data_IF_814667279331
#
_entry.id   IF_814667279331
#
_cell.length_a   1.000
_cell.length_b   1.000
_cell.length_c   1.000
_cell.angle_alpha   90.00
_cell.angle_beta   90.00
_cell.angle_gamma   90.00
#
_symmetry.space_group_name_H-M   'P 1'
#
loop_
_entity.id
_entity.type
_entity.pdbx_description
1 polymer ?
#
# COMPACT_ATOMS: atom_id res chain seq x y z
N UNK A 1 29.80 -57.39 61.11
CA UNK A 1 30.50 -56.17 60.50
C UNK A 1 29.71 -55.75 59.49
N UNK A 2 28.20 -54.66 59.46
CA UNK A 2 27.24 -54.73 58.59
C UNK A 2 27.66 -53.03 57.75
N UNK A 3 28.42 -52.92 56.30
CA UNK A 3 28.28 -51.87 55.60
C UNK A 3 27.08 -51.50 55.06
N UNK A 4 26.71 -50.67 55.30
CA UNK A 4 25.23 -49.84 54.82
C UNK A 4 25.91 -48.81 53.67
N UNK A 5 25.42 -48.81 52.24
CA UNK A 5 25.80 -48.83 51.12
C UNK A 5 24.43 -47.22 51.02
N UNK A 6 25.31 -45.69 51.23
CA UNK A 6 24.85 -45.00 50.63
C UNK A 6 24.36 -44.47 49.47
N UNK A 7 23.09 -44.19 48.80
CA UNK A 7 22.66 -44.34 47.62
C UNK A 7 23.10 -42.44 47.34
N UNK A 8 23.64 -42.19 45.81
CA UNK A 8 23.79 -40.66 45.63
C UNK A 8 22.55 -40.15 45.24
N UNK A 9 22.65 -38.97 45.58
CA UNK A 9 21.24 -37.98 45.83
C UNK A 9 21.05 -37.65 44.77
N UNK A 10 20.39 -37.73 43.56
CA UNK A 10 19.94 -36.99 42.38
C UNK A 10 20.08 -35.81 42.58
N UNK A 11 20.66 -34.99 41.83
CA UNK A 11 20.25 -33.24 41.18
C UNK A 11 19.72 -33.15 40.27
N UNK A 12 18.27 -32.56 40.79
CA UNK A 12 17.49 -32.08 39.26
C UNK A 12 17.98 -30.82 39.09
N UNK A 13 18.23 -31.36 37.45
CA UNK A 13 18.40 -30.05 36.94
C UNK A 13 17.90 -29.00 36.50
N UNK A 14 17.28 -27.92 37.34
CA UNK A 14 15.75 -27.05 36.86
C UNK A 14 16.33 -26.92 35.37
N UNK A 15 15.42 -27.18 34.31
CA UNK A 15 15.15 -27.09 33.36
C UNK A 15 14.36 -25.01 33.28
N UNK A 16 15.64 -24.52 32.99
CA UNK A 16 15.25 -22.86 32.41
C UNK A 16 13.78 -22.87 31.47
N UNK A 17 12.39 -22.66 32.46
CA UNK A 17 11.61 -21.97 31.46
C UNK A 17 11.89 -21.38 30.91
N UNK A 18 11.61 -21.46 29.34
CA UNK A 18 11.95 -19.99 28.03
C UNK A 18 10.77 -20.09 28.38
N UNK A 19 11.02 -18.66 28.67
CA UNK A 19 9.85 -17.59 28.65
C UNK A 19 9.39 -17.21 26.88
N UNK A 20 8.03 -17.50 27.09
CA UNK A 20 7.68 -17.10 25.81
C UNK A 20 7.79 -16.01 25.61
N UNK A 21 8.61 -15.09 24.26
CA UNK A 21 8.35 -13.43 24.63
C UNK A 21 6.58 -13.61 24.06
N UNK A 22 6.16 -12.38 24.58
CA UNK A 22 4.60 -11.91 23.59
C UNK A 22 5.19 -11.85 22.45
N UNK A 23 3.79 -11.86 21.66
CA UNK A 23 3.80 -12.31 19.97
C UNK A 23 4.23 -10.54 19.93
N UNK A 24 4.22 -9.41 20.23
CA UNK A 24 4.23 -8.13 20.30
C UNK A 24 5.72 -7.70 20.51
N UNK A 25 6.29 -8.42 21.34
CA UNK A 25 7.50 -8.01 22.05
C UNK A 25 8.57 -8.51 20.93
N UNK A 26 8.44 -10.32 19.98
CA UNK A 26 8.68 -10.69 18.56
C UNK A 26 8.64 -10.19 17.76
N UNK A 27 7.36 -9.02 17.19
CA UNK A 27 7.40 -8.45 16.12
C UNK A 27 8.06 -7.17 16.40
N UNK A 28 8.75 -6.61 17.67
CA UNK A 28 9.31 -5.41 18.11
C UNK A 28 10.74 -5.99 17.91
N UNK A 29 11.55 -6.94 18.05
CA UNK A 29 12.56 -7.62 17.96
C UNK A 29 12.85 -7.57 16.53
N UNK A 30 11.82 -8.06 15.42
CA UNK A 30 11.92 -8.50 13.91
C UNK A 30 11.85 -7.31 13.44
N UNK A 31 10.88 -6.33 13.58
CA UNK A 31 11.14 -5.16 13.17
C UNK A 31 12.45 -4.23 13.38
N UNK A 32 13.22 -3.83 14.60
CA UNK A 32 14.09 -3.10 14.96
C UNK A 32 15.21 -3.55 14.26
N UNK A 33 15.44 -4.94 14.25
CA UNK A 33 16.62 -6.01 13.23
C UNK A 33 16.35 -5.42 11.83
N UNK A 34 14.95 -5.21 11.58
CA UNK A 34 15.54 -4.93 10.17
C UNK A 34 15.83 -3.71 9.12
N UNK A 35 15.34 -2.84 10.48
CA UNK A 35 15.94 -1.51 10.13
C UNK A 35 17.67 -0.82 11.28
N UNK A 36 17.66 -1.95 11.47
CA UNK A 36 19.10 -1.92 12.28
C UNK A 36 18.81 -0.75 13.48
N UNK A 37 17.73 -0.52 14.43
CA UNK A 37 17.57 0.03 15.25
C UNK A 37 17.59 -1.10 16.31
N UNK A 38 17.85 -0.45 17.85
CA UNK A 38 17.42 -1.34 18.85
C UNK A 38 16.47 -1.34 19.45
N UNK A 39 15.69 -2.44 20.04
CA UNK A 39 14.01 -2.77 20.18
C UNK A 39 13.78 -1.31 21.17
N UNK A 40 14.67 -0.85 22.46
CA UNK A 40 14.49 0.17 23.40
C UNK A 40 13.88 1.76 22.70
N UNK A 41 15.08 1.62 21.46
CA UNK A 41 14.66 2.67 20.51
C UNK A 41 13.45 2.94 20.07
N UNK A 42 12.65 1.50 18.93
CA UNK A 42 11.57 1.87 18.80
C UNK A 42 10.57 1.68 19.80
N UNK A 43 10.85 1.33 20.75
CA UNK A 43 9.86 1.61 22.03
C UNK A 43 9.48 2.72 22.32
N UNK A 44 10.62 3.74 22.60
CA UNK A 44 10.77 4.89 22.61
C UNK A 44 10.18 6.21 21.87
N UNK A 45 10.21 5.34 20.31
CA UNK A 45 9.56 6.19 19.56
C UNK A 45 7.35 6.20 19.46
N UNK A 46 7.08 4.45 20.13
CA UNK A 46 5.95 4.69 19.73
C UNK A 46 5.37 4.96 21.49
N UNK A 47 5.85 5.27 22.37
CA UNK A 47 5.39 6.11 23.62
C UNK A 47 5.15 7.74 23.37
N UNK A 48 5.71 7.52 22.03
CA UNK A 48 5.09 9.13 21.84
C UNK A 48 3.60 9.10 21.33
N UNK A 49 2.98 8.07 21.02
CA UNK A 49 1.77 8.11 20.59
C UNK A 49 0.77 7.54 21.75
N UNK A 50 -0.12 8.15 22.68
CA UNK A 50 -0.66 7.80 24.15
C UNK A 50 -2.15 6.52 22.83
N UNK A 51 -2.33 6.19 23.94
CA UNK A 51 -3.48 5.63 23.50
C UNK A 51 -3.50 4.63 21.94
N UNK A 52 -2.36 3.92 21.49
CA UNK A 52 -2.15 2.93 20.75
C UNK A 52 -2.68 1.96 20.98
N UNK A 53 -3.48 1.54 20.36
CA UNK A 53 -3.84 -0.13 20.46
C UNK A 53 -3.14 -1.03 20.10
N UNK A 54 -3.07 -2.17 20.53
CA UNK A 54 -2.08 -3.14 20.17
C UNK A 54 -2.05 -3.89 18.82
N UNK A 55 -3.37 -3.82 18.24
CA UNK A 55 -3.47 -4.15 16.34
C UNK A 55 -2.51 -3.08 15.82
N UNK A 56 -2.47 -1.64 16.26
CA UNK A 56 -2.33 -0.85 15.33
C UNK A 56 -0.87 -0.83 15.32
N UNK A 57 -0.17 -1.28 16.46
CA UNK A 57 1.14 -1.30 17.08
C UNK A 57 2.02 -2.53 16.33
N UNK A 58 0.81 -3.57 16.32
CA UNK A 58 1.45 -4.90 15.84
C UNK A 58 1.31 -4.85 14.06
N UNK A 59 0.40 -3.83 13.10
CA UNK A 59 0.22 -3.71 11.85
C UNK A 59 1.43 -2.49 11.91
N UNK A 60 2.03 -1.66 12.71
CA UNK A 60 3.14 -0.87 12.08
C UNK A 60 4.49 -1.41 12.02
N UNK A 61 4.90 -2.60 13.65
CA UNK A 61 5.33 -3.03 13.58
C UNK A 61 5.88 -4.17 12.27
N UNK A 62 4.84 -4.73 11.45
CA UNK A 62 5.15 -5.64 10.70
C UNK A 62 5.36 -5.12 9.26
N UNK A 63 4.69 -3.50 8.79
CA UNK A 63 5.25 -3.30 7.96
C UNK A 63 6.55 -2.22 7.53
N UNK A 64 7.38 -2.40 9.22
CA UNK A 64 8.72 -1.72 9.48
C UNK A 64 9.52 -2.86 8.81
N UNK A 65 8.98 -4.05 9.69
CA UNK A 65 9.44 -5.56 8.67
C UNK A 65 9.59 -5.42 7.55
N UNK A 66 8.43 -6.00 7.20
CA UNK A 66 7.92 -6.00 5.71
C UNK A 66 9.24 -4.77 4.53
N UNK A 67 9.14 -3.67 5.06
CA UNK A 67 9.79 -2.89 3.66
C UNK A 67 10.69 -1.78 4.41
N UNK A 68 11.06 -2.49 5.03
CA UNK A 68 12.11 -1.89 6.14
C UNK A 68 12.22 -0.40 6.49
N UNK A 69 11.12 0.57 6.58
CA UNK A 69 10.51 1.67 6.92
C UNK A 69 11.17 1.94 7.97
N UNK A 70 11.84 2.96 7.86
CA UNK A 70 12.76 3.67 9.37
C UNK A 70 11.84 4.94 9.94
N UNK A 71 11.27 5.02 10.91
CA UNK A 71 10.26 6.38 11.42
C UNK A 71 11.28 7.02 11.79
N UNK A 72 12.73 7.15 12.33
CA UNK A 72 13.51 8.39 12.61
C UNK A 72 13.96 8.64 11.30
N UNK A 73 14.12 7.76 9.93
CA UNK A 73 13.63 8.27 8.54
C UNK A 73 12.71 9.45 8.23
N UNK A 74 11.81 9.37 8.75
CA UNK A 74 10.35 9.85 8.76
C UNK A 74 9.70 9.33 7.24
N UNK A 75 10.15 7.88 7.40
CA UNK A 75 9.66 6.90 6.51
C UNK A 75 8.29 6.39 6.54
N UNK A 76 7.64 6.17 7.83
CA UNK A 76 6.43 5.55 8.54
C UNK A 76 6.25 6.74 9.97
N UNK A 77 4.99 6.84 9.76
CA UNK A 77 4.31 7.01 11.05
C UNK A 77 3.26 7.13 11.38
N UNK A 78 2.46 7.72 12.50
CA UNK A 78 1.11 7.42 12.96
C UNK A 78 0.27 8.78 12.99
N UNK A 79 -0.85 8.63 12.36
CA UNK A 79 -1.68 9.52 12.21
C UNK A 79 -2.79 9.31 12.58
N UNK A 80 -2.96 10.27 14.11
CA UNK A 80 -4.26 10.17 14.51
C UNK A 80 -5.91 11.02 13.76
N UNK A 81 -6.98 10.13 13.27
CA UNK A 81 -7.97 10.48 12.82
C UNK A 81 -8.96 10.58 13.71
N UNK A 82 -10.61 11.26 13.27
CA UNK A 82 -11.10 10.99 14.46
C UNK A 82 -11.92 9.89 15.23
N UNK A 83 -12.11 10.48 16.40
CA UNK A 83 -12.34 10.01 17.59
C UNK A 83 -11.22 8.95 18.27
N UNK A 84 -9.87 9.57 17.97
CA UNK A 84 -8.73 9.43 18.88
C UNK A 84 -8.17 8.22 18.40
N UNK A 85 -8.71 7.67 17.07
CA UNK A 85 -8.05 6.05 16.89
C UNK A 85 -6.61 6.79 15.48
N UNK A 86 -6.16 5.62 15.91
CA UNK A 86 -4.50 5.64 15.38
C UNK A 86 -4.63 5.00 14.20
N UNK A 87 -3.97 5.07 13.05
CA UNK A 87 -3.23 4.66 12.10
C UNK A 87 -2.47 4.69 11.37
N UNK A 88 -1.12 3.58 11.35
CA UNK A 88 -0.43 3.20 10.02
C UNK A 88 -0.60 4.63 8.82
N UNK A 89 0.23 5.66 8.60
CA UNK A 89 1.01 5.96 7.26
C UNK A 89 1.80 5.89 7.30
N UNK A 90 2.15 5.48 5.76
CA UNK A 90 3.76 5.36 4.87
C UNK A 90 3.65 7.15 4.60
N UNK A 91 4.49 7.97 4.96
CA UNK A 91 5.30 8.89 4.57
C UNK A 91 5.65 9.13 2.99
N UNK A 92 5.77 10.20 2.59
CA UNK A 92 5.81 10.02 1.46
C UNK A 92 7.54 10.22 0.84
N UNK A 93 8.43 10.23 2.33
CA UNK A 93 9.72 9.71 1.82
C UNK A 93 9.94 7.99 1.93
N UNK A 94 8.71 7.33 2.79
CA UNK A 94 8.62 5.90 2.77
C UNK A 94 8.27 5.72 1.26
N UNK A 95 7.12 6.35 0.53
CA UNK A 95 6.66 5.67 -0.64
C UNK A 95 7.97 6.22 -1.49
N UNK A 96 8.82 7.48 -1.57
CA UNK A 96 10.02 7.51 -2.69
C UNK A 96 10.87 6.26 -2.47
N UNK A 97 11.29 5.95 -1.04
CA UNK A 97 11.93 4.85 -1.03
C UNK A 97 11.59 3.57 -1.26
N UNK A 98 10.22 3.20 -1.31
CA UNK A 98 9.25 1.33 -1.58
C UNK A 98 9.52 1.58 -3.19
N UNK A 99 9.43 3.04 -3.87
CA UNK A 99 9.62 2.93 -5.41
C UNK A 99 10.75 2.99 -5.74
N UNK A 100 11.83 3.64 -5.60
CA UNK A 100 13.06 3.97 -5.84
C UNK A 100 13.98 2.26 -5.41
N UNK A 101 13.61 1.73 -4.31
CA UNK A 101 14.55 0.52 -4.42
C UNK A 101 13.77 -0.34 -5.27
N UNK A 102 12.69 -0.71 -6.19
CA UNK A 102 12.35 -1.68 -6.52
C UNK A 102 13.36 -1.81 -7.94
N UNK A 103 13.60 -3.24 -8.02
CA UNK A 103 14.97 -3.14 -9.22
C UNK A 103 14.41 -2.77 -10.75
N UNK A 104 13.24 -3.05 -11.05
CA UNK A 104 12.21 -2.56 -12.15
C UNK A 104 11.86 -1.23 -12.40
N UNK A 105 12.21 -0.52 -11.43
CA UNK A 105 12.05 0.91 -11.63
C UNK A 105 12.66 1.91 -12.65
N UNK A 106 11.46 2.08 -13.86
CA UNK A 106 12.48 2.81 -14.86
C UNK A 106 12.47 4.37 -14.50
N UNK A 107 10.86 4.69 -14.37
CA UNK A 107 10.79 6.49 -13.62
C UNK A 107 9.41 6.36 -13.36
N UNK A 108 8.94 8.12 -13.06
CA UNK A 108 7.29 8.34 -12.42
C UNK A 108 7.36 9.49 -12.83
N UNK A 109 5.87 9.96 -13.54
CA UNK A 109 5.75 11.21 -14.46
C UNK A 109 4.31 11.57 -14.00
N UNK A 110 3.80 12.79 -13.66
CA UNK A 110 2.70 13.01 -13.32
C UNK A 110 2.07 13.90 -13.65
N UNK A 111 0.74 13.99 -14.25
CA UNK A 111 -0.43 14.99 -15.41
C UNK A 111 -1.21 15.56 -14.36
N UNK A 112 -1.71 16.31 -14.64
CA UNK A 112 -3.03 17.12 -14.34
C UNK A 112 -4.05 17.45 -15.23
N UNK A 113 -5.67 17.59 -14.21
CA UNK A 113 -6.06 18.30 -15.03
C UNK A 113 -6.34 19.57 -15.63
N UNK A 114 -6.09 20.51 -16.74
CA UNK A 114 -6.47 22.10 -16.97
C UNK A 114 -7.74 22.05 -16.54
N UNK A 115 -8.73 21.09 -16.33
CA UNK A 115 -9.58 22.26 -15.36
C UNK A 115 -9.44 22.18 -13.53
N UNK A 116 -10.02 23.43 -13.00
CA UNK A 116 -9.56 23.68 -11.87
C UNK A 116 -11.28 23.60 -10.53
N UNK A 117 -11.36 22.55 -9.78
CA UNK A 117 -12.33 22.88 -8.82
C UNK A 117 -11.75 23.29 -7.64
N UNK A 118 -12.26 24.28 -6.81
CA UNK A 118 -11.77 24.79 -5.55
C UNK A 118 -10.41 25.62 -6.32
N UNK A 119 -9.63 25.77 -7.03
CA UNK A 119 -7.92 25.68 -7.57
C UNK A 119 -7.61 24.77 -7.34
N UNK A 120 -8.16 23.34 -7.20
CA UNK A 120 -7.46 21.93 -7.64
C UNK A 120 -7.43 21.77 -8.67
N UNK A 121 -6.81 21.11 -8.97
CA UNK A 121 -7.12 20.11 -10.77
C UNK A 121 -8.29 19.11 -10.18
N UNK A 122 -9.24 19.08 -11.21
CA UNK A 122 -10.21 17.55 -10.67
C UNK A 122 -9.72 16.37 -10.67
N UNK A 123 -8.75 16.00 -11.26
CA UNK A 123 -7.81 14.88 -11.23
C UNK A 123 -6.32 14.96 -11.16
N UNK A 124 -5.38 14.08 -10.59
CA UNK A 124 -4.41 13.97 -10.38
C UNK A 124 -3.60 12.63 -11.73
N UNK A 125 -2.92 12.62 -12.53
CA UNK A 125 -2.41 11.55 -13.00
C UNK A 125 -1.08 11.19 -12.61
N UNK A 126 -0.95 9.79 -11.86
CA UNK A 126 0.46 8.87 -11.83
C UNK A 126 1.01 8.13 -12.99
N UNK A 127 1.57 8.15 -13.80
CA UNK A 127 2.74 6.79 -14.18
C UNK A 127 3.62 6.90 -13.93
N UNK A 128 3.96 5.33 -13.74
CA UNK A 128 5.30 4.49 -13.71
C UNK A 128 5.30 3.84 -14.50
N UNK A 129 7.09 3.83 -15.25
CA UNK A 129 7.48 3.24 -15.68
C UNK A 129 8.48 2.05 -14.93
N UNK A 130 8.20 0.90 -15.92
CA UNK A 130 8.82 -0.47 -15.67
C UNK A 130 9.92 -1.25 -16.13
N UNK A 131 11.30 -1.49 -16.34
CA UNK A 131 12.25 -2.32 -16.89
C UNK A 131 11.60 -3.16 -17.89
N UNK A 132 10.68 -4.32 -17.13
CA UNK A 132 10.03 -5.54 -17.15
C UNK A 132 8.83 -5.54 -17.64
N UNK A 133 8.03 -4.34 -18.04
CA UNK A 133 6.81 -4.23 -18.89
C UNK A 133 6.93 -3.21 -19.92
N UNK A 134 6.09 -3.33 -21.28
CA UNK A 134 6.11 -2.70 -22.05
C UNK A 134 5.39 -1.43 -21.89
N UNK A 135 4.14 -1.72 -21.56
CA UNK A 135 3.21 -0.72 -21.17
C UNK A 135 3.07 -0.05 -19.55
N UNK A 136 3.06 1.38 -19.17
CA UNK A 136 3.31 1.54 -18.44
C UNK A 136 2.08 1.45 -17.31
N UNK A 137 2.08 1.74 -16.21
CA UNK A 137 1.20 1.90 -14.99
C UNK A 137 0.55 2.98 -15.01
N UNK A 138 -0.74 3.32 -15.24
CA UNK A 138 -1.38 4.57 -15.27
C UNK A 138 -2.35 4.96 -14.35
N UNK A 139 -2.70 5.77 -13.28
CA UNK A 139 -3.86 5.70 -12.21
C UNK A 139 -4.11 6.82 -11.87
N UNK A 140 -5.30 7.56 -12.44
CA UNK A 140 -5.84 8.80 -12.39
C UNK A 140 -6.84 8.88 -10.76
N UNK A 141 -6.33 10.35 -10.17
CA UNK A 141 -7.13 10.35 -8.76
C UNK A 141 -8.09 11.57 -9.22
N UNK A 142 -9.18 11.42 -8.46
CA UNK A 142 -10.26 12.86 -8.75
C UNK A 142 -10.12 13.30 -7.57
N UNK A 143 -10.01 14.90 -7.45
CA UNK A 143 -10.38 15.48 -6.43
C UNK A 143 -11.69 15.20 -5.60
N UNK A 144 -12.68 15.35 -5.90
CA UNK A 144 -14.00 14.97 -5.17
C UNK A 144 -14.23 13.74 -4.38
N UNK A 145 -13.47 12.74 -5.00
CA UNK A 145 -13.13 11.44 -4.66
C UNK A 145 -12.60 11.44 -3.47
N UNK A 146 -11.74 11.84 -3.47
CA UNK A 146 -10.28 11.93 -2.47
C UNK A 146 -10.14 13.14 -1.35
N UNK A 147 -10.73 14.10 -1.76
CA UNK A 147 -11.15 15.35 -0.25
C UNK A 147 -11.82 14.62 0.69
N UNK A 148 -10.97 15.41 2.03
CA UNK A 148 -11.23 14.67 3.47
C UNK A 148 -11.53 15.91 3.86
N UNK A 149 -12.10 15.90 5.28
CA UNK A 149 -12.04 17.03 6.07
C UNK A 149 -10.70 17.32 7.26
N UNK A 150 -9.93 16.56 6.98
CA UNK A 150 -8.51 16.44 7.45
C UNK A 150 -7.41 18.16 6.95
N UNK A 151 -7.04 18.63 8.26
CA UNK A 151 -6.40 20.02 7.78
C UNK A 151 -5.11 19.56 6.76
N UNK A 152 -5.00 18.49 6.27
CA UNK A 152 -3.86 18.66 5.55
C UNK A 152 -4.51 18.83 3.89
N UNK A 153 -5.41 18.05 3.47
CA UNK A 153 -6.65 18.09 2.49
C UNK A 153 -6.82 19.79 2.28
N UNK A 154 -7.22 20.38 3.40
CA UNK A 154 -7.47 22.08 3.57
C UNK A 154 -6.32 22.99 3.38
N UNK A 155 -5.13 22.62 3.71
CA UNK A 155 -3.98 23.16 3.80
C UNK A 155 -3.08 23.30 2.68
N UNK A 156 -3.41 22.04 1.43
CA UNK A 156 -2.37 21.38 -0.08
C UNK A 156 -2.93 20.37 -0.30
N UNK A 157 -4.42 21.06 -0.92
CA UNK A 157 -5.33 19.73 -1.64
C UNK A 157 -4.39 19.22 -2.54
N UNK A 158 -3.91 19.92 -3.47
CA UNK A 158 -3.14 19.69 -4.91
C UNK A 158 -1.95 18.89 -4.28
N UNK A 159 -1.11 19.55 -3.45
CA UNK A 159 -0.27 18.23 -2.59
C UNK A 159 -0.27 16.72 -2.14
N UNK A 160 -1.59 17.09 -1.81
CA UNK A 160 -2.44 15.70 -1.31
C UNK A 160 -3.06 14.78 -2.60
N UNK A 161 -3.65 15.11 -3.45
CA UNK A 161 -3.89 14.76 -4.49
C UNK A 161 -2.77 13.88 -5.04
N UNK A 162 -1.97 14.99 -5.44
CA UNK A 162 -0.59 14.27 -5.82
C UNK A 162 -0.12 12.93 -5.05
N UNK A 163 0.06 12.76 -3.97
CA UNK A 163 0.49 12.12 -3.04
C UNK A 163 -0.70 10.69 -3.22
N UNK A 164 -2.00 10.77 -3.52
CA UNK A 164 -2.82 9.95 -3.49
C UNK A 164 -2.88 8.90 -4.92
N UNK A 165 -2.78 9.82 -6.16
CA UNK A 165 -2.58 9.32 -7.23
C UNK A 165 -0.71 8.61 -7.21
N UNK A 166 0.08 9.12 -6.49
CA UNK A 166 1.38 8.29 -6.31
C UNK A 166 1.12 6.97 -5.66
N UNK A 167 0.93 6.90 -4.57
CA UNK A 167 0.44 5.89 -3.84
C UNK A 167 -0.44 4.57 -4.49
N UNK A 168 -1.08 5.31 -5.15
CA UNK A 168 -2.35 3.92 -5.76
C UNK A 168 -1.47 3.72 -7.01
N UNK A 169 -0.79 4.55 -7.75
CA UNK A 169 -0.13 4.11 -8.80
C UNK A 169 1.35 2.92 -8.35
N UNK A 170 1.83 3.21 -7.56
CA UNK A 170 2.90 2.59 -6.94
C UNK A 170 2.22 1.39 -6.25
N UNK A 171 1.49 1.11 -5.76
CA UNK A 171 0.13 -0.07 -5.48
C UNK A 171 0.19 -1.01 -6.38
N UNK A 172 0.01 -0.88 -7.70
CA UNK A 172 -0.17 -1.78 -8.85
C UNK A 172 0.64 -1.57 -9.50
N UNK A 173 1.96 -0.71 -9.46
CA UNK A 173 3.09 -1.46 -10.30
C UNK A 173 3.81 -2.03 -9.31
N UNK A 174 4.05 -1.88 -8.19
CA UNK A 174 4.66 -3.14 -7.39
C UNK A 174 4.14 -4.05 -6.40
N UNK A 175 3.14 -3.85 -6.64
CA UNK A 175 2.31 -4.83 -5.55
C UNK A 175 2.25 -4.90 -4.18
N UNK A 176 2.58 -3.61 -3.71
CA UNK A 176 3.02 -2.83 -2.66
C UNK A 176 1.64 -2.84 -1.45
N UNK A 177 1.11 -3.81 -0.47
CA UNK A 177 0.30 -3.71 0.20
C UNK A 177 -0.27 -3.07 1.43
N UNK A 178 -0.64 -1.99 1.80
CA UNK A 178 -0.72 -1.34 2.86
C UNK A 178 -2.23 -1.35 3.20
N UNK A 179 -2.43 -1.58 4.13
CA UNK A 179 -3.51 -1.14 5.12
C UNK A 179 -3.98 0.38 4.86
N UNK A 180 -5.49 0.28 4.12
CA UNK A 180 -6.03 1.67 3.58
C UNK A 180 -7.29 2.41 5.09
N UNK A 181 -7.08 3.36 4.86
CA UNK A 181 -7.85 3.85 6.16
C UNK A 181 -9.42 3.77 4.83
N UNK A 182 -10.07 2.78 5.75
CA UNK A 182 -11.36 2.86 5.16
C UNK A 182 -12.23 3.99 5.99
N UNK A 183 -12.63 4.81 5.16
CA UNK A 183 -13.73 5.34 5.45
C UNK A 183 -14.62 4.98 6.45
N UNK A 184 -14.92 4.90 8.06
CA UNK A 184 -15.84 4.37 8.85
C UNK A 184 -17.24 3.96 8.24
N UNK A 185 -17.53 2.99 7.85
CA UNK A 185 -19.06 2.05 6.88
C UNK A 185 -19.77 2.57 7.55
N UNK A 186 -20.18 3.73 7.67
CA UNK A 186 -21.73 4.60 8.75
C UNK A 186 -22.63 4.69 7.10
N UNK A 187 -22.31 4.84 5.75
CA UNK A 187 -22.99 4.98 4.95
C UNK A 187 -23.22 4.48 3.53
N UNK A 188 -22.96 3.20 3.48
CA UNK A 188 -23.24 2.26 1.55
C UNK A 188 -24.07 1.62 2.90
N UNK A 189 -25.26 2.12 2.77
CA UNK A 189 -26.44 1.22 2.80
C UNK A 189 -26.66 0.17 2.10
N UNK A 190 -26.52 -0.54 1.88
CA UNK A 190 -26.40 -1.87 0.82
C UNK A 190 -27.64 -1.62 -0.25
N UNK A 191 -26.64 -1.33 -1.41
CA UNK A 191 -27.51 -1.75 -2.79
C UNK A 191 -28.32 -2.35 -2.65
N UNK A 192 -29.67 -2.48 -2.87
CA UNK A 192 -30.24 -4.40 -3.13
C UNK A 192 -30.18 -4.82 -4.36
N UNK A 193 -28.81 -5.64 -4.28
CA UNK A 193 -28.82 -6.71 -5.28
C UNK A 193 -30.17 -7.23 -6.33
N UNK A 194 -31.14 -6.32 -6.77
CA UNK A 194 -31.98 -7.15 -8.02
C UNK A 194 -31.59 -6.83 -8.81
N UNK A 195 -30.34 -8.70 -9.29
CA UNK A 195 -30.37 -8.89 -10.59
C UNK A 195 -31.59 -9.00 -11.70
N UNK A 196 -32.21 -8.31 -12.27
CA UNK A 196 -32.88 -8.85 -13.30
C UNK A 196 -32.28 -9.83 -14.05
N UNK A 197 -32.43 -11.44 -14.28
CA UNK A 197 -32.25 -12.14 -15.00
C UNK A 197 -33.42 -12.46 -16.06
N UNK A 198 -33.04 -11.42 -17.60
CA UNK A 198 -33.57 -11.54 -18.39
C UNK A 198 -32.67 -11.12 -19.24
N UNK A 199 -32.19 -11.86 -19.72
CA UNK A 199 -31.67 -12.80 -21.19
C UNK A 199 -32.92 -12.47 -22.40
N UNK A 200 -33.09 -11.65 -23.29
CA UNK A 200 -33.59 -11.97 -23.92
C UNK A 200 -33.10 -12.56 -25.63
N UNK A 201 -33.21 -14.12 -25.72
CA UNK A 201 -32.20 -14.88 -27.15
C UNK A 201 -33.34 -13.81 -28.17
N UNK A 202 -32.65 -13.12 -29.30
CA UNK A 202 -32.73 -12.43 -30.03
C UNK A 202 -31.70 -13.64 -31.05
N UNK A 203 -32.63 -14.48 -32.17
CA UNK A 203 -32.51 -14.79 -33.20
C UNK A 203 -31.88 -14.15 -34.50
N UNK A 204 -31.21 -14.24 -35.26
CA UNK A 204 -31.39 -13.70 -36.18
C UNK A 204 -30.51 -12.48 -36.89
N UNK A 205 -29.79 -12.42 -38.46
CA UNK A 205 -29.27 -13.23 -39.18
C UNK A 205 -27.74 -13.06 -39.55
N UNK A 206 -27.15 -14.40 -40.35
CA UNK A 206 -25.56 -14.77 -40.42
C UNK A 206 -24.99 -13.18 -41.53
N UNK A 207 -24.48 -12.45 -41.29
CA UNK A 207 -23.63 -11.57 -42.57
C UNK A 207 -22.23 -11.90 -41.92
N UNK A 208 -21.79 -12.85 -43.13
CA UNK A 208 -20.39 -13.17 -43.36
C UNK A 208 -19.70 -11.36 -43.83
N UNK A 209 -18.58 -11.09 -42.99
CA UNK A 209 -17.25 -10.89 -44.11
C UNK A 209 -16.21 -10.37 -42.99
N UNK A 210 -15.48 -11.46 -42.67
CA UNK A 210 -14.11 -11.16 -42.16
C UNK A 210 -13.45 -10.19 -42.97
N UNK A 211 -12.80 -9.21 -42.85
CA UNK A 211 -12.03 -8.56 -43.21
C UNK A 211 -10.76 -8.37 -42.27
N UNK A 212 -9.98 -9.29 -42.36
CA UNK A 212 -8.33 -9.30 -41.65
C UNK A 212 -7.76 -7.91 -41.71
N UNK A 213 -7.54 -7.63 -40.02
CA UNK A 213 -6.33 -6.76 -39.77
C UNK A 213 -5.31 -6.66 -40.87
N UNK A 214 -4.96 -7.77 -41.31
CA UNK A 214 -3.78 -6.84 -42.22
C UNK A 214 -4.35 -6.47 -43.63
N UNK A 215 -5.36 -6.27 -44.08
CA UNK A 215 -5.65 -5.56 -45.20
C UNK A 215 -5.65 -3.98 -44.67
N UNK A 216 -6.09 -3.59 -43.49
CA UNK A 216 -6.21 -2.04 -43.32
C UNK A 216 -5.20 -1.96 -43.19
N UNK A 217 -3.98 -2.70 -42.45
CA UNK A 217 -2.67 -2.06 -42.51
C UNK A 217 -1.73 -2.01 -43.70
N UNK A 218 -2.14 -2.54 -44.98
CA UNK A 218 -1.66 -2.45 -46.23
C UNK A 218 -2.16 -1.00 -46.92
N UNK A 219 -3.70 -1.26 -46.74
CA UNK A 219 -3.47 0.79 -47.34
C UNK A 219 -3.75 1.46 -46.50
N UNK A 220 -3.16 1.55 -45.52
CA UNK A 220 -2.41 2.87 -44.84
C UNK A 220 -0.72 3.03 -44.99
N UNK A 221 -0.33 1.92 -45.49
CA UNK A 221 1.20 1.80 -45.72
C UNK A 221 1.32 2.67 -47.45
N UNK A 222 0.19 2.23 -48.33
CA UNK A 222 0.33 2.43 -49.50
C UNK A 222 0.49 3.97 -49.43
N UNK A 223 -0.58 4.80 -48.82
CA UNK A 223 -0.94 6.46 -48.83
C UNK A 223 0.21 7.14 -48.04
N UNK A 224 1.41 6.73 -47.59
CA UNK A 224 2.60 7.99 -47.36
C UNK A 224 3.20 8.35 -48.42
N UNK A 225 2.76 9.89 -48.52
CA UNK A 225 3.53 10.95 -49.62
C UNK A 225 5.36 10.93 -49.22
N UNK A 226 5.83 10.38 -50.33
CA UNK A 226 7.39 10.45 -49.80
C UNK A 226 7.69 12.19 -50.18
N UNK A 227 7.90 12.65 -49.38
CA UNK A 227 8.36 14.01 -49.73
C UNK A 227 10.09 13.91 -49.54
N UNK A 228 10.46 14.40 -50.77
CA UNK A 228 12.13 14.37 -51.10
C UNK A 228 12.80 15.71 -50.24
#
# INVERSE_FOLDING_TARGET
MTKTITKPKAVATKKGAVKQLSPITKALKCAAQAIGMTPASLTTWFSQYPQLTEATQETCLRLIAEYRLNPRADEIDLVQFEKGRWQVFITVNGWAKLINAHPAFCGIEFSEASELEEGVPIWMGCTIYRTDRIKPIVIREYFTEMKTEHAAWQQMPRRMLRHRAMQQCARLAFGITVPECKPSSSSISALPETVPSAVPSLSGPTRSATQSHAAILKERLAQSPMTR
#
